data_IF_209897628298
#
_entry.id   IF_209897628298
#
_cell.length_a   1.000
_cell.length_b   1.000
_cell.length_c   1.000
_cell.angle_alpha   90.00
_cell.angle_beta   90.00
_cell.angle_gamma   90.00
#
_symmetry.space_group_name_H-M   'P 1'
#
loop_
_entity.id
_entity.type
_entity.pdbx_description
1 polymer ?
#
# COMPACT_ATOMS: atom_id res chain seq x y z
N UNK A 1 10.61 8.95 10.50
CA UNK A 1 11.50 8.10 11.00
C UNK A 1 11.48 6.55 10.48
N UNK A 2 12.11 5.15 10.60
CA UNK A 2 11.99 4.10 10.04
C UNK A 2 11.36 3.52 10.63
N UNK A 3 10.92 3.75 11.74
CA UNK A 3 9.28 3.04 12.84
C UNK A 3 8.04 3.50 12.89
N UNK A 4 8.17 4.91 12.53
CA UNK A 4 7.19 5.74 12.24
C UNK A 4 6.43 5.27 10.77
N UNK A 5 7.16 4.81 9.77
CA UNK A 5 6.25 4.44 8.73
C UNK A 5 5.98 2.75 8.97
N UNK A 6 6.24 2.38 10.20
CA UNK A 6 6.37 0.71 10.35
C UNK A 6 4.31 1.16 10.83
N UNK A 7 4.53 1.85 11.76
CA UNK A 7 3.36 2.30 12.67
C UNK A 7 2.08 3.07 11.61
N UNK A 8 2.51 3.72 10.72
CA UNK A 8 1.43 3.92 9.82
C UNK A 8 1.05 3.15 8.44
N UNK A 9 1.80 1.91 8.52
CA UNK A 9 1.66 0.86 7.80
C UNK A 9 0.64 -0.12 8.53
N UNK A 10 0.78 -0.47 9.78
CA UNK A 10 0.26 -1.20 10.92
C UNK A 10 -1.23 -0.13 11.06
N UNK A 11 -1.19 0.79 11.13
CA UNK A 11 -2.71 2.18 11.23
C UNK A 11 -3.44 1.83 10.20
N UNK A 12 -3.47 1.36 8.91
CA UNK A 12 -3.85 1.03 7.54
C UNK A 12 -5.08 -0.04 7.83
N UNK A 13 -6.38 0.05 7.14
CA UNK A 13 -7.49 -1.16 6.66
C UNK A 13 -6.93 -2.04 6.65
N UNK A 14 -6.50 -2.86 6.73
CA UNK A 14 -5.60 -4.19 6.02
C UNK A 14 -7.03 -5.30 6.01
N UNK A 15 -7.24 -5.90 4.87
CA UNK A 15 -8.08 -7.15 4.95
C UNK A 15 -7.28 -8.60 5.96
N UNK A 16 -8.05 -9.67 6.08
CA UNK A 16 -7.04 -10.28 7.03
C UNK A 16 -6.09 -11.21 6.59
N UNK A 17 -5.84 -11.24 5.32
CA UNK A 17 -5.12 -11.84 4.95
C UNK A 17 -3.44 -10.92 4.67
N UNK A 18 -3.95 -9.83 4.03
CA UNK A 18 -3.06 -8.60 4.03
C UNK A 18 -2.56 -8.23 5.45
N UNK A 19 -3.37 -8.42 6.55
CA UNK A 19 -2.73 -7.70 7.91
C UNK A 19 -2.01 -9.09 8.71
N UNK A 20 -2.17 -10.13 8.15
CA UNK A 20 -1.19 -11.01 8.44
C UNK A 20 0.06 -10.81 8.16
N UNK A 21 0.48 -10.55 7.24
CA UNK A 21 1.74 -10.37 5.79
C UNK A 21 2.01 -9.18 6.42
N UNK A 22 1.35 -7.86 6.50
CA UNK A 22 1.54 -6.83 6.92
C UNK A 22 2.36 -7.10 8.66
N UNK A 23 1.96 -7.79 9.42
CA UNK A 23 2.08 -8.01 10.78
C UNK A 23 3.62 -8.64 11.01
N UNK A 24 3.40 -9.70 10.19
CA UNK A 24 4.59 -10.14 9.76
C UNK A 24 6.14 -10.53 9.37
N UNK A 25 5.85 -9.12 8.07
CA UNK A 25 6.99 -8.20 7.71
C UNK A 25 7.78 -6.86 8.80
N UNK A 26 5.98 -6.50 9.80
CA UNK A 26 6.64 -5.31 10.65
C UNK A 26 7.39 -6.41 11.66
N UNK A 27 7.09 -7.54 12.10
CA UNK A 27 7.85 -8.22 13.52
C UNK A 27 9.26 -8.24 13.05
N UNK A 28 9.25 -9.07 11.57
CA UNK A 28 10.53 -9.97 11.19
C UNK A 28 11.08 -8.18 10.63
N UNK A 29 11.01 -6.82 9.98
CA UNK A 29 11.88 -5.87 10.32
C UNK A 29 12.33 -5.36 11.57
N UNK A 30 11.43 -5.00 12.28
CA UNK A 30 11.69 -4.81 14.19
C UNK A 30 12.64 -5.91 14.56
N UNK A 31 12.74 -6.93 14.31
CA UNK A 31 14.02 -8.12 14.41
C UNK A 31 15.13 -7.59 13.92
N UNK A 32 15.15 -7.56 12.99
CA UNK A 32 16.49 -7.51 12.00
C UNK A 32 17.07 -6.18 12.06
N UNK A 33 16.42 -4.99 12.26
CA UNK A 33 16.43 -3.57 12.87
C UNK A 33 17.85 -3.23 13.08
N UNK A 34 18.69 -4.24 14.18
CA UNK A 34 19.75 -3.44 14.76
C UNK A 34 20.93 -4.04 13.56
N UNK A 35 20.80 -4.97 12.51
CA UNK A 35 21.60 -5.57 11.32
C UNK A 35 21.59 -4.85 10.31
N UNK A 36 20.40 -4.07 10.31
CA UNK A 36 20.69 -3.69 8.94
C UNK A 36 21.31 -2.54 9.04
N UNK A 37 21.92 -2.25 7.72
CA UNK A 37 22.66 -0.94 7.28
C UNK A 37 21.36 0.28 7.24
N UNK A 38 22.91 1.39 7.31
CA UNK A 38 21.97 2.87 6.82
C UNK A 38 21.04 2.74 5.93
N UNK A 39 22.02 2.24 4.65
CA UNK A 39 21.57 2.19 3.24
C UNK A 39 20.23 0.91 2.95
N UNK A 40 20.10 -0.24 3.50
CA UNK A 40 19.16 -0.73 3.55
C UNK A 40 17.77 -0.20 4.16
N UNK A 41 17.89 0.38 5.47
CA UNK A 41 17.02 1.04 6.18
C UNK A 41 16.16 1.90 5.75
N UNK A 42 17.00 2.98 5.33
CA UNK A 42 16.28 4.25 4.05
C UNK A 42 15.64 3.35 2.71
N UNK A 43 16.32 2.18 2.06
CA UNK A 43 15.69 1.70 0.68
C UNK A 43 14.20 1.35 1.35
N UNK A 44 14.49 0.36 2.88
CA UNK A 44 13.35 -0.12 3.52
C UNK A 44 11.95 0.81 3.32
N UNK A 45 12.36 2.14 3.62
CA UNK A 45 11.46 3.49 4.26
C UNK A 45 10.80 3.61 3.11
N UNK A 46 11.83 3.97 2.36
CA UNK A 46 10.66 3.73 0.96
C UNK A 46 9.95 3.10 0.55
N UNK A 47 10.31 2.05 0.41
CA UNK A 47 9.46 0.74 0.11
C UNK A 47 8.06 0.84 0.59
N UNK A 48 8.25 0.77 2.39
CA UNK A 48 7.06 1.27 3.35
C UNK A 48 5.99 2.49 2.94
N UNK A 49 7.01 3.46 2.18
CA UNK A 49 5.78 4.90 2.03
C UNK A 49 5.48 4.32 0.63
N UNK A 50 5.94 3.63 -0.20
CA UNK A 50 5.13 3.56 -1.26
C UNK A 50 4.11 2.53 -1.34
N UNK A 51 3.84 1.45 -0.01
CA UNK A 51 3.05 0.45 0.42
C UNK A 51 2.02 1.61 1.01
N UNK A 52 2.07 2.18 1.80
CA UNK A 52 1.13 3.31 2.30
C UNK A 52 0.66 4.20 0.90
N UNK A 53 1.19 4.76 0.34
CA UNK A 53 0.56 5.44 -1.03
C UNK A 53 -0.37 4.91 -1.91
N UNK A 54 0.37 3.35 -2.34
CA UNK A 54 -0.83 2.60 -2.83
C UNK A 54 -1.78 1.20 -2.54
N UNK A 55 -2.13 1.44 -1.00
CA UNK A 55 -2.90 1.09 -0.32
C UNK A 55 -3.91 2.29 0.07
N UNK A 56 -3.80 3.76 -0.14
CA UNK A 56 -4.45 4.78 0.01
C UNK A 56 -5.11 5.11 -1.61
N UNK A 57 -4.56 5.06 -2.57
CA UNK A 57 -4.80 5.27 -3.67
C UNK A 57 -6.06 4.10 -4.03
N UNK A 58 -5.95 3.09 -3.63
CA UNK A 58 -6.31 1.62 -3.92
C UNK A 58 -7.74 2.06 -3.31
N UNK A 59 -7.53 2.06 -1.50
CA UNK A 59 -9.00 2.31 -0.48
C UNK A 59 -9.90 3.62 -1.76
N UNK A 60 -8.98 4.80 -2.03
CA UNK A 60 -9.90 5.60 -2.70
C UNK A 60 -10.85 5.61 -4.03
N UNK A 61 -9.98 4.32 -4.71
CA UNK A 61 -10.65 3.25 -6.23
C UNK A 61 -11.78 2.81 -5.55
N UNK A 62 -11.68 1.91 -4.43
CA UNK A 62 -12.85 1.22 -3.47
C UNK A 62 -14.19 1.95 -3.33
N UNK A 63 -13.87 3.33 -2.55
CA UNK A 63 -14.70 4.20 -1.96
C UNK A 63 -15.13 4.82 -3.11
N UNK A 64 -14.65 5.24 -4.41
CA UNK A 64 -15.40 6.15 -5.18
C UNK A 64 -15.75 5.36 -6.17
N UNK A 65 -15.73 4.24 -6.10
CA UNK A 65 -16.76 3.23 -7.32
C UNK A 65 -16.74 3.47 -8.60
N UNK A 66 -15.88 2.48 -9.23
CA UNK A 66 -15.26 3.05 -10.36
C UNK A 66 -16.55 3.44 -11.37
N UNK A 67 -16.70 5.36 -11.06
CA UNK A 67 -17.42 5.47 -12.32
C UNK A 67 -16.52 4.97 -13.50
N UNK A 68 -16.25 3.98 -14.25
CA UNK A 68 -15.35 3.93 -14.86
C UNK A 68 -16.37 4.26 -16.37
N UNK A 69 -15.80 5.35 -16.81
CA UNK A 69 -16.69 5.98 -18.13
C UNK A 69 -15.12 4.97 -19.16
N UNK A 70 -15.91 3.66 -18.84
CA UNK A 70 -15.33 2.78 -19.95
C UNK A 70 -15.99 3.08 -21.49
N UNK A 71 -15.59 3.67 -22.16
CA UNK A 71 -16.13 3.31 -23.17
C UNK A 71 -17.50 4.06 -23.70
N UNK A 72 -17.73 5.45 -23.60
CA UNK A 72 -18.37 6.40 -24.46
C UNK A 72 -18.14 6.82 -25.42
N UNK A 73 -17.03 6.06 -26.84
CA UNK A 73 -16.59 6.54 -27.64
C UNK A 73 -16.80 5.54 -28.45
N UNK A 74 -17.40 5.56 -29.64
CA UNK A 74 -17.70 4.63 -30.78
C UNK A 74 -18.58 3.65 -31.24
N UNK A 75 -19.76 3.69 -31.59
CA UNK A 75 -20.45 3.90 -32.83
C UNK A 75 -22.00 4.05 -33.12
N UNK A 76 -22.37 5.29 -33.66
CA UNK A 76 -23.12 5.71 -34.32
C UNK A 76 -24.19 4.37 -34.30
N UNK A 77 -25.63 5.16 -34.51
CA UNK A 77 -27.23 4.62 -35.07
C UNK A 77 -26.67 3.37 -36.20
N UNK A 78 -27.73 2.48 -35.54
CA UNK A 78 -28.85 1.56 -36.56
C UNK A 78 -29.63 0.93 -35.97
N UNK A 79 -30.83 0.91 -35.64
CA UNK A 79 -31.87 1.01 -36.96
C UNK A 79 -33.07 2.25 -36.25
#
# INVERSE_FOLDING_TARGET
MFEEELDKLLEQEWNSEEAAHVQKLVENLKYYKKMMTKSLKADLQMALQMCIRLKMELETLRKGGCTCQCGALGRTNVN
#
